data_IF_725319269648
#
_entry.id   IF_725319269648
#
_cell.length_a   1.000
_cell.length_b   1.000
_cell.length_c   1.000
_cell.angle_alpha   90.00
_cell.angle_beta   90.00
_cell.angle_gamma   90.00
#
_symmetry.space_group_name_H-M   'P 1'
#
loop_
_entity.id
_entity.type
_entity.pdbx_description
1 polymer ?
#
# COMPACT_ATOMS: atom_id res chain seq x y z
N UNK A 1 30.89 -38.03 89.08
CA UNK A 1 32.25 -38.64 89.20
C UNK A 1 32.42 -39.48 87.69
N UNK A 2 34.19 -39.48 86.90
CA UNK A 2 34.33 -38.51 87.20
C UNK A 2 34.60 -38.29 84.87
N UNK A 3 35.61 -37.39 84.79
CA UNK A 3 35.44 -36.99 83.33
C UNK A 3 36.43 -37.98 82.79
N UNK A 4 36.40 -38.02 81.37
CA UNK A 4 37.18 -38.70 80.20
C UNK A 4 37.41 -37.66 79.50
N UNK A 5 38.13 -36.87 79.36
CA UNK A 5 38.74 -35.81 78.03
C UNK A 5 39.09 -36.67 76.82
N UNK A 6 38.79 -36.19 75.75
CA UNK A 6 39.52 -37.29 74.48
C UNK A 6 39.93 -35.70 73.85
N UNK A 7 40.94 -35.74 73.11
CA UNK A 7 41.69 -34.40 72.21
C UNK A 7 41.21 -35.49 71.00
N UNK A 8 40.83 -34.44 70.10
CA UNK A 8 40.80 -35.01 68.54
C UNK A 8 41.35 -33.87 67.69
N UNK A 9 42.49 -34.12 67.35
CA UNK A 9 43.35 -33.72 66.14
C UNK A 9 42.75 -33.19 65.20
N UNK A 10 42.98 -31.79 64.57
CA UNK A 10 42.27 -31.19 63.31
C UNK A 10 43.69 -31.55 62.39
N UNK A 11 43.13 -32.48 61.24
CA UNK A 11 43.59 -32.25 60.13
C UNK A 11 42.81 -30.95 59.36
N UNK A 12 44.19 -29.79 58.84
CA UNK A 12 43.22 -29.02 57.71
C UNK A 12 44.07 -29.86 56.41
N UNK A 13 42.60 -29.94 55.83
CA UNK A 13 42.14 -29.85 54.55
C UNK A 13 42.05 -28.82 53.49
N UNK A 14 43.44 -28.47 52.69
CA UNK A 14 43.41 -27.36 51.76
C UNK A 14 42.55 -27.26 50.58
N UNK A 15 41.61 -26.88 50.55
CA UNK A 15 40.57 -26.89 49.57
C UNK A 15 41.29 -26.00 48.13
N UNK A 16 42.06 -26.66 47.37
CA UNK A 16 42.01 -25.54 46.11
C UNK A 16 41.31 -25.61 45.37
N UNK A 17 40.85 -23.98 45.22
CA UNK A 17 39.57 -23.58 44.57
C UNK A 17 39.97 -23.26 43.34
N UNK A 18 39.69 -23.96 41.95
CA UNK A 18 39.51 -23.79 40.41
C UNK A 18 38.48 -22.64 40.33
N UNK A 19 38.83 -21.54 39.98
CA UNK A 19 38.18 -20.46 39.47
C UNK A 19 37.67 -20.76 37.97
N UNK A 20 36.91 -21.56 37.40
CA UNK A 20 36.66 -21.36 35.66
C UNK A 20 35.75 -20.55 35.48
N UNK A 21 37.11 -19.09 34.63
CA UNK A 21 36.21 -18.19 34.35
C UNK A 21 35.61 -18.52 32.78
N UNK A 22 34.59 -18.24 32.49
CA UNK A 22 33.45 -18.84 31.76
C UNK A 22 33.77 -17.77 30.81
N UNK A 23 34.69 -16.99 29.63
CA UNK A 23 34.32 -16.54 28.69
C UNK A 23 33.37 -16.58 28.28
N UNK A 24 32.02 -15.82 28.67
CA UNK A 24 30.62 -15.21 27.41
C UNK A 24 31.72 -14.70 26.32
N UNK A 25 31.78 -14.88 25.38
CA UNK A 25 31.95 -14.79 24.11
C UNK A 25 30.63 -14.18 23.73
N UNK A 26 29.83 -13.14 23.42
CA UNK A 26 28.44 -12.80 22.70
C UNK A 26 28.88 -12.42 21.51
N UNK A 27 28.59 -13.28 21.01
CA UNK A 27 28.42 -13.13 19.72
C UNK A 27 26.99 -12.41 19.57
N UNK A 28 27.33 -10.57 19.01
CA UNK A 28 26.58 -9.97 18.73
C UNK A 28 25.98 -10.31 17.34
N UNK A 29 24.60 -11.11 17.41
CA UNK A 29 24.42 -10.69 15.79
C UNK A 29 24.14 -9.96 15.52
N UNK A 30 24.41 -9.86 13.94
CA UNK A 30 24.35 -8.04 13.04
C UNK A 30 23.09 -7.96 13.00
N UNK A 31 21.96 -6.79 13.68
CA UNK A 31 21.24 -6.74 13.11
C UNK A 31 20.97 -6.14 12.26
N UNK A 32 20.30 -6.79 11.52
CA UNK A 32 19.92 -6.97 10.00
C UNK A 32 19.54 -5.29 9.62
N UNK A 33 20.28 -4.77 9.34
CA UNK A 33 19.85 -2.97 8.89
C UNK A 33 18.38 -2.89 8.24
N UNK A 34 17.60 -2.23 8.93
CA UNK A 34 16.55 -2.43 8.40
C UNK A 34 16.43 -1.39 7.15
N UNK A 35 15.66 -2.24 6.14
CA UNK A 35 15.89 -1.83 5.05
C UNK A 35 15.18 -0.66 4.22
N UNK A 36 15.42 0.50 4.07
CA UNK A 36 14.97 1.82 3.81
C UNK A 36 13.22 1.76 3.59
N UNK A 37 12.35 2.53 4.16
CA UNK A 37 10.84 2.31 3.36
C UNK A 37 10.67 2.77 2.23
N UNK A 38 9.71 1.97 1.93
CA UNK A 38 9.52 1.71 0.19
C UNK A 38 8.90 2.99 -0.15
N UNK A 39 8.85 3.86 -1.14
CA UNK A 39 7.76 4.48 -1.56
C UNK A 39 7.58 4.52 -3.15
N UNK A 40 6.26 3.54 -3.02
CA UNK A 40 5.79 2.94 -4.75
C UNK A 40 4.55 3.30 -5.41
N UNK A 41 4.89 3.50 -6.79
CA UNK A 41 3.88 4.38 -7.55
C UNK A 41 3.52 3.43 -8.52
N UNK A 42 1.91 3.10 -8.17
CA UNK A 42 1.14 2.46 -9.92
C UNK A 42 1.08 3.64 -10.43
N UNK A 43 1.53 2.72 -11.92
CA UNK A 43 1.67 3.30 -13.64
C UNK A 43 0.84 2.86 -14.24
N UNK A 44 -0.59 3.42 -14.81
CA UNK A 44 -1.54 2.81 -15.57
C UNK A 44 -0.87 2.84 -17.07
N UNK A 45 -1.33 1.89 -17.27
CA UNK A 45 -0.84 1.58 -19.23
C UNK A 45 -1.22 2.45 -19.50
N UNK A 46 -2.45 3.21 -19.56
CA UNK A 46 -3.26 4.25 -20.16
C UNK A 46 -3.25 5.45 -19.94
N UNK A 47 -2.16 5.94 -19.08
CA UNK A 47 -1.69 7.35 -18.98
C UNK A 47 -1.47 8.07 -19.81
N UNK A 48 -0.57 7.56 -20.81
CA UNK A 48 -0.24 8.48 -22.13
C UNK A 48 -1.66 9.02 -22.92
N UNK A 49 -3.05 7.92 -22.60
CA UNK A 49 -4.03 8.96 -23.43
C UNK A 49 -5.24 9.83 -22.30
N UNK A 50 -4.27 9.93 -21.64
CA UNK A 50 -5.27 10.85 -20.22
C UNK A 50 -4.64 12.24 -21.23
N UNK A 51 -5.11 13.33 -20.33
CA UNK A 51 -5.10 14.86 -20.60
C UNK A 51 -4.86 15.38 -19.36
N UNK A 52 -3.72 16.13 -19.06
CA UNK A 52 -2.25 15.89 -19.84
C UNK A 52 -2.07 14.67 -19.83
N UNK A 53 -1.41 14.31 -21.27
CA UNK A 53 -0.72 13.02 -21.45
C UNK A 53 0.16 12.28 -21.04
N UNK A 54 0.60 11.41 -19.68
CA UNK A 54 1.83 10.80 -18.60
C UNK A 54 2.29 9.69 -19.43
N UNK A 55 3.42 9.83 -19.75
CA UNK A 55 4.27 8.59 -20.19
C UNK A 55 5.11 8.47 -19.33
N UNK A 56 5.92 7.18 -20.02
CA UNK A 56 7.44 6.58 -18.99
C UNK A 56 8.35 8.06 -19.02
N UNK A 57 8.17 8.70 -20.00
CA UNK A 57 9.27 10.30 -19.92
C UNK A 57 8.80 11.08 -18.72
N UNK A 58 8.16 11.07 -18.80
CA UNK A 58 7.53 12.09 -17.53
C UNK A 58 7.45 11.46 -15.77
N UNK A 59 7.78 10.18 -15.75
CA UNK A 59 7.90 9.77 -14.61
C UNK A 59 9.32 10.56 -13.63
N UNK A 60 9.18 11.06 -12.48
CA UNK A 60 10.87 11.46 -12.05
C UNK A 60 11.35 9.93 -11.07
N UNK A 61 11.69 9.06 -11.87
CA UNK A 61 12.34 7.76 -11.18
C UNK A 61 13.34 8.09 -9.68
N UNK A 62 13.52 9.11 -9.28
CA UNK A 62 14.52 9.97 -8.43
C UNK A 62 13.81 9.55 -7.36
N UNK A 63 12.35 9.89 -7.69
CA UNK A 63 11.48 10.01 -6.26
C UNK A 63 10.64 8.82 -5.75
N UNK A 64 10.74 7.68 -6.37
CA UNK A 64 10.39 6.26 -6.00
C UNK A 64 11.21 5.22 -5.61
N UNK A 65 10.75 4.71 -5.31
CA UNK A 65 11.45 2.93 -5.16
C UNK A 65 11.33 1.88 -6.05
N UNK A 66 9.92 1.87 -6.20
CA UNK A 66 9.56 0.63 -7.08
C UNK A 66 8.11 1.33 -7.94
N UNK A 67 7.94 0.59 -9.05
CA UNK A 67 6.87 1.27 -9.91
C UNK A 67 6.18 -0.40 -9.92
N UNK A 68 4.88 -0.25 -9.74
CA UNK A 68 3.63 -1.42 -10.04
C UNK A 68 3.26 -0.73 -11.57
N UNK A 69 3.49 -1.22 -12.42
CA UNK A 69 3.06 -1.07 -13.73
C UNK A 69 1.37 -1.93 -14.41
N UNK A 70 0.81 -1.22 -14.07
CA UNK A 70 -0.61 -1.94 -14.19
C UNK A 70 -1.30 -1.11 -15.82
N UNK A 71 -2.47 -2.19 -15.79
CA UNK A 71 -2.74 -3.76 -15.55
C UNK A 71 -2.64 -4.35 -16.69
N UNK A 72 -2.03 -5.22 -16.62
CA UNK A 72 -2.73 -6.91 -17.45
C UNK A 72 -3.53 -7.74 -16.72
N UNK A 73 -4.46 -7.92 -17.90
CA UNK A 73 -6.01 -8.55 -17.12
C UNK A 73 -5.23 -9.95 -16.83
N UNK A 74 -5.91 -11.04 -16.03
CA UNK A 74 -6.17 -11.98 -15.96
C UNK A 74 -7.31 -12.86 -17.19
N UNK A 75 -7.15 -14.20 -17.61
CA UNK A 75 -8.18 -14.86 -18.18
C UNK A 75 -8.25 -16.13 -17.23
N UNK A 76 -9.62 -16.30 -17.37
CA UNK A 76 -10.26 -17.59 -16.38
C UNK A 76 -9.62 -19.20 -17.19
N UNK A 77 -8.80 -18.89 -18.09
CA UNK A 77 -7.84 -19.92 -18.44
C UNK A 77 -6.67 -20.37 -18.31
N UNK A 78 -5.85 -18.90 -17.30
CA UNK A 78 -5.07 -18.10 -16.90
C UNK A 78 -3.94 -17.71 -17.78
N UNK A 79 -4.47 -17.15 -18.76
CA UNK A 79 -3.78 -16.57 -19.96
C UNK A 79 -3.77 -15.30 -19.19
N UNK A 80 -2.81 -14.35 -19.84
CA UNK A 80 -2.60 -12.78 -20.06
C UNK A 80 -2.93 -12.18 -20.95
N UNK A 81 -4.25 -11.13 -21.23
CA UNK A 81 -4.87 -10.44 -21.75
C UNK A 81 -3.96 -9.27 -21.80
N UNK A 82 -2.66 -8.81 -22.54
CA UNK A 82 -2.04 -7.69 -22.50
C UNK A 82 -2.64 -6.51 -23.16
N UNK A 83 -2.91 -5.39 -22.68
CA UNK A 83 -3.54 -4.77 -23.56
C UNK A 83 -3.04 -3.67 -24.23
N UNK A 84 -3.29 -3.04 -25.47
CA UNK A 84 -2.80 -2.64 -26.62
C UNK A 84 -1.66 -1.46 -26.60
N UNK A 85 -0.76 -1.33 -26.54
CA UNK A 85 0.04 -0.05 -25.48
C UNK A 85 0.35 0.01 -24.06
N UNK A 86 0.09 -1.86 -23.44
CA UNK A 86 1.03 -1.59 -21.90
C UNK A 86 2.58 -1.70 -22.21
N UNK A 87 3.07 -2.48 -23.22
CA UNK A 87 4.41 -2.21 -23.46
C UNK A 87 5.03 -1.03 -23.59
N UNK A 88 5.98 -0.35 -22.73
CA UNK A 88 6.63 0.49 -22.68
C UNK A 88 8.15 0.25 -22.65
N UNK A 89 8.63 -0.06 -23.54
CA UNK A 89 10.68 -0.33 -22.70
C UNK A 89 11.34 0.50 -22.56
N UNK A 90 11.07 1.60 -22.71
CA UNK A 90 11.62 3.13 -21.59
C UNK A 90 11.39 2.78 -20.62
N UNK A 91 9.96 2.37 -20.03
CA UNK A 91 9.68 2.39 -18.22
C UNK A 91 10.95 1.43 -17.59
N UNK A 92 11.17 0.20 -18.27
CA UNK A 92 12.12 -0.69 -17.45
C UNK A 92 13.79 -0.02 -17.56
N UNK A 93 13.51 0.22 -18.96
CA UNK A 93 14.98 0.73 -18.68
C UNK A 93 15.71 1.98 -17.89
N UNK A 94 14.63 3.01 -18.30
CA UNK A 94 14.55 4.64 -17.49
C UNK A 94 14.73 4.17 -15.88
N UNK A 95 13.96 3.26 -15.38
CA UNK A 95 13.71 2.85 -13.86
C UNK A 95 14.89 1.98 -13.12
N UNK A 96 14.82 0.78 -14.07
CA UNK A 96 16.43 0.26 -13.60
C UNK A 96 17.84 1.16 -14.08
N UNK A 97 18.33 2.17 -14.83
CA UNK A 97 19.18 3.15 -14.87
C UNK A 97 18.88 4.31 -13.53
N UNK A 98 17.77 4.60 -12.73
CA UNK A 98 17.24 5.35 -11.70
C UNK A 98 17.53 4.24 -10.31
N UNK A 99 17.70 2.86 -10.40
CA UNK A 99 17.63 2.01 -8.99
C UNK A 99 16.27 1.45 -8.85
N UNK A 100 15.07 1.84 -9.47
CA UNK A 100 14.13 1.85 -9.21
C UNK A 100 13.38 0.30 -9.53
N UNK A 101 12.79 -0.61 -8.96
CA UNK A 101 12.49 -1.62 -9.34
C UNK A 101 10.62 -1.77 -10.38
N UNK A 102 10.48 -2.45 -11.26
CA UNK A 102 9.40 -2.32 -11.46
C UNK A 102 8.86 -3.93 -11.55
N UNK A 103 7.64 -3.99 -11.17
CA UNK A 103 6.59 -5.25 -10.92
C UNK A 103 5.60 -4.47 -11.72
N UNK A 104 5.31 -5.84 -12.77
CA UNK A 104 3.90 -5.80 -13.33
C UNK A 104 2.87 -6.28 -12.46
N UNK A 105 1.78 -5.22 -12.36
CA UNK A 105 0.59 -5.54 -11.73
C UNK A 105 -0.46 -5.94 -12.75
N UNK A 106 -1.18 -7.11 -11.99
CA UNK A 106 -2.23 -8.17 -12.71
C UNK A 106 -3.62 -8.11 -12.26
N UNK A 107 -4.44 -7.48 -12.66
CA UNK A 107 -5.97 -7.61 -12.05
C UNK A 107 -6.59 -6.21 -12.22
N UNK A 108 -6.64 -5.42 -11.11
CA UNK A 108 -7.08 -3.84 -11.08
C UNK A 108 -8.73 -3.91 -10.76
N UNK A 109 -9.83 -3.26 -10.72
CA UNK A 109 -11.07 -3.47 -10.29
C UNK A 109 -11.54 -3.33 -11.38
N UNK A 110 -12.67 -4.35 -10.47
CA UNK A 110 -13.49 -4.31 -11.85
C UNK A 110 -14.14 -6.31 -11.66
N UNK A 111 -15.47 -6.19 -11.57
CA UNK A 111 -16.65 -7.85 -11.54
C UNK A 111 -15.52 -8.68 -12.49
N UNK A 112 -14.57 -8.45 -13.92
CA UNK A 112 -14.10 -9.33 -14.96
C UNK A 112 -12.92 -9.89 -14.49
N UNK A 113 -12.11 -9.08 -13.70
CA UNK A 113 -10.81 -9.48 -13.07
C UNK A 113 -11.36 -10.47 -12.07
N UNK A 114 -12.14 -10.22 -10.88
CA UNK A 114 -12.49 -10.92 -9.56
C UNK A 114 -12.88 -12.04 -10.50
N UNK A 115 -13.86 -12.12 -11.22
CA UNK A 115 -14.37 -13.50 -11.81
C UNK A 115 -13.30 -14.43 -12.55
N UNK A 116 -12.42 -13.18 -13.27
CA UNK A 116 -11.13 -14.13 -13.70
C UNK A 116 -10.18 -15.05 -12.80
N UNK A 117 -10.01 -14.39 -11.53
CA UNK A 117 -9.43 -14.45 -10.60
C UNK A 117 -9.81 -16.15 -10.03
N UNK A 118 -10.84 -15.45 -9.43
CA UNK A 118 -11.60 -16.62 -8.81
C UNK A 118 -12.15 -18.06 -9.81
N UNK A 119 -11.86 -17.81 -11.49
CA UNK A 119 -11.87 -19.21 -12.11
C UNK A 119 -10.33 -19.53 -12.16
N UNK A 120 -9.48 -19.28 -12.79
CA UNK A 120 -8.38 -19.66 -13.21
C UNK A 120 -7.22 -20.12 -11.93
N UNK A 121 -7.76 -19.48 -10.27
CA UNK A 121 -7.36 -20.11 -9.40
C UNK A 121 -7.89 -21.22 -8.42
N UNK A 122 -9.25 -21.65 -8.98
CA UNK A 122 -10.36 -22.48 -8.27
C UNK A 122 -9.56 -24.41 -8.35
N UNK A 123 -8.66 -24.69 -9.81
CA UNK A 123 -8.01 -25.36 -9.85
C UNK A 123 -6.08 -25.64 -10.28
N UNK A 124 -5.80 -26.35 -9.99
CA UNK A 124 -4.45 -26.48 -10.00
C UNK A 124 -3.78 -26.67 -11.05
N UNK A 125 -4.44 -26.87 -12.38
CA UNK A 125 -4.33 -26.82 -13.87
C UNK A 125 -4.00 -24.91 -14.61
N UNK A 126 -5.35 -25.09 -14.00
CA UNK A 126 -5.29 -23.32 -14.42
C UNK A 126 -4.52 -22.08 -13.86
N UNK A 127 -3.84 -22.47 -12.09
CA UNK A 127 -3.50 -21.81 -11.93
C UNK A 127 -1.79 -21.65 -12.29
N UNK A 128 -1.01 -23.43 -12.77
CA UNK A 128 -0.01 -23.72 -12.79
C UNK A 128 -0.02 -22.95 -14.34
N UNK A 129 -0.96 -22.94 -15.10
CA UNK A 129 -0.74 -21.81 -16.36
C UNK A 129 -0.82 -20.71 -16.11
N UNK A 130 -1.56 -19.94 -15.36
CA UNK A 130 -1.27 -18.70 -14.89
C UNK A 130 0.03 -18.58 -14.68
N UNK A 131 0.51 -18.65 -13.20
CA UNK A 131 1.81 -18.87 -12.77
C UNK A 131 2.90 -19.01 -13.76
N UNK A 132 2.95 -20.28 -14.93
CA UNK A 132 3.63 -20.33 -16.14
C UNK A 132 3.69 -18.93 -17.30
N UNK A 133 3.07 -18.57 -17.43
CA UNK A 133 2.62 -17.03 -18.39
C UNK A 133 3.02 -15.95 -17.88
N UNK A 134 2.80 -15.72 -16.60
CA UNK A 134 3.41 -14.32 -15.52
C UNK A 134 4.72 -14.42 -15.76
N UNK A 135 5.09 -15.81 -15.19
CA UNK A 135 6.56 -16.43 -15.41
C UNK A 135 7.33 -15.91 -16.68
N UNK A 136 6.60 -16.48 -17.27
CA UNK A 136 7.28 -16.28 -18.78
C UNK A 136 7.35 -14.78 -19.51
N UNK A 137 6.61 -13.69 -19.09
CA UNK A 137 6.05 -12.57 -19.32
C UNK A 137 7.09 -11.65 -18.42
N UNK A 138 7.44 -11.75 -17.19
CA UNK A 138 8.44 -11.12 -16.31
C UNK A 138 9.87 -11.33 -17.08
N UNK A 139 10.53 -12.95 -17.33
CA UNK A 139 11.54 -12.83 -17.89
C UNK A 139 11.91 -12.70 -19.18
N UNK A 140 10.49 -12.57 -20.00
CA UNK A 140 10.43 -11.86 -21.52
C UNK A 140 11.13 -10.46 -21.31
N UNK A 141 10.24 -9.54 -20.33
CA UNK A 141 10.70 -8.16 -20.27
C UNK A 141 11.48 -7.07 -19.26
N UNK A 142 11.48 -8.42 -18.64
CA UNK A 142 13.08 -8.04 -17.27
C UNK A 142 12.17 -7.14 -16.53
N UNK A 143 11.08 -7.61 -16.11
CA UNK A 143 10.09 -6.85 -14.56
C UNK A 143 10.99 -7.73 -13.42
N UNK A 144 10.67 -7.07 -12.52
CA UNK A 144 11.47 -7.33 -11.07
C UNK A 144 10.63 -7.98 -10.10
N UNK A 145 9.23 -8.31 -10.90
CA UNK A 145 8.44 -9.11 -9.90
C UNK A 145 6.64 -8.97 -10.09
N UNK A 146 5.90 -8.86 -9.30
CA UNK A 146 4.54 -9.49 -9.93
C UNK A 146 4.06 -9.08 -8.54
N UNK A 147 2.60 -7.57 -8.58
CA UNK A 147 1.65 -7.66 -8.19
C UNK A 147 0.52 -8.51 -8.28
N UNK A 148 -0.38 -8.14 -7.39
CA UNK A 148 -1.52 -8.98 -7.73
C UNK A 148 -2.87 -8.29 -7.16
N UNK A 149 -3.99 -7.57 -7.89
CA UNK A 149 -4.74 -6.96 -7.53
C UNK A 149 -6.04 -7.51 -7.63
N UNK A 150 -6.24 -8.76 -6.57
CA UNK A 150 -7.25 -9.12 -6.63
C UNK A 150 -8.36 -8.95 -5.77
N UNK A 151 -9.59 -7.79 -6.38
CA UNK A 151 -9.81 -6.94 -4.81
C UNK A 151 -10.95 -7.63 -4.43
N UNK A 152 -11.71 -8.60 -5.04
CA UNK A 152 -13.27 -8.61 -4.66
C UNK A 152 -13.22 -10.60 -4.46
N UNK A 153 -12.38 -11.28 -3.83
CA UNK A 153 -12.45 -12.47 -3.91
C UNK A 153 -13.59 -13.15 -2.60
N UNK A 154 -14.02 -14.02 -3.11
CA UNK A 154 -15.59 -14.70 -2.53
C UNK A 154 -15.31 -15.33 -1.33
N UNK A 155 -15.70 -14.85 -0.47
CA UNK A 155 -15.58 -15.91 0.71
C UNK A 155 -17.03 -16.99 0.66
N UNK A 156 -16.51 -18.13 1.31
CA UNK A 156 -15.21 -18.82 1.53
C UNK A 156 -14.64 -19.52 0.39
N UNK A 157 -15.21 -19.71 -0.53
CA UNK A 157 -14.57 -20.60 -1.78
C UNK A 157 -13.20 -20.01 -2.22
N UNK A 158 -13.19 -18.26 -2.44
CA UNK A 158 -11.89 -17.94 -3.11
C UNK A 158 -10.90 -17.55 -2.25
N UNK A 159 -11.09 -18.29 -1.00
CA UNK A 159 -10.28 -17.63 0.61
C UNK A 159 -9.10 -19.10 0.31
N UNK A 160 -9.46 -20.44 0.46
CA UNK A 160 -8.06 -20.88 -0.22
C UNK A 160 -7.52 -21.10 -1.38
N UNK A 161 -8.16 -20.64 -2.68
CA UNK A 161 -7.91 -20.76 -3.91
C UNK A 161 -7.02 -19.57 -4.16
N UNK A 162 -7.27 -18.07 -3.18
CA UNK A 162 -6.36 -16.96 -3.47
C UNK A 162 -5.05 -17.86 -2.71
N UNK A 163 -5.05 -17.86 -1.51
CA UNK A 163 -3.86 -18.67 -0.49
C UNK A 163 -2.98 -19.23 -1.53
N UNK A 164 -3.51 -20.88 -2.24
CA UNK A 164 -3.06 -21.68 -3.12
C UNK A 164 -2.37 -21.25 -4.40
N UNK A 165 -2.91 -19.42 -4.81
CA UNK A 165 -2.53 -18.88 -5.93
C UNK A 165 -1.45 -18.34 -5.61
N UNK A 166 -0.78 -17.60 -4.70
CA UNK A 166 -0.25 -16.67 -3.85
C UNK A 166 1.20 -17.39 -3.64
N UNK A 167 0.93 -18.53 -2.94
CA UNK A 167 1.57 -20.14 -2.32
C UNK A 167 2.72 -20.25 -3.93
N UNK A 168 1.56 -20.11 -5.59
CA UNK A 168 2.41 -21.15 -6.26
C UNK A 168 3.27 -19.84 -6.83
N UNK A 169 2.54 -18.09 -6.92
CA UNK A 169 3.72 -17.52 -7.25
C UNK A 169 4.54 -16.92 -6.71
N UNK A 170 4.52 -17.23 -5.30
CA UNK A 170 6.22 -17.23 -4.71
C UNK A 170 7.22 -18.10 -4.77
N UNK A 171 6.44 -19.39 -5.01
CA UNK A 171 7.57 -20.57 -5.72
C UNK A 171 7.72 -20.38 -6.92
N UNK A 172 7.76 -20.00 -7.34
CA UNK A 172 7.71 -19.39 -9.04
C UNK A 172 8.92 -17.95 -9.19
N UNK A 173 8.78 -17.28 -8.03
CA UNK A 173 9.25 -16.00 -8.13
C UNK A 173 9.94 -15.39 -6.50
N UNK A 174 11.07 -16.18 -6.38
CA UNK A 174 11.49 -16.36 -4.90
C UNK A 174 12.46 -15.49 -4.27
N UNK A 175 12.03 -14.84 -3.33
CA UNK A 175 13.09 -13.75 -2.67
C UNK A 175 14.71 -14.25 -2.53
N UNK A 176 15.20 -12.99 -2.76
CA UNK A 176 15.06 -11.55 -3.18
C UNK A 176 14.90 -11.49 -4.58
N UNK A 177 15.42 -12.33 -5.18
CA UNK A 177 15.50 -12.02 -6.84
C UNK A 177 14.60 -10.78 -7.45
N UNK A 178 13.09 -11.70 -6.83
CA UNK A 178 11.79 -10.77 -7.33
C UNK A 178 10.86 -10.52 -5.93
N UNK A 179 9.75 -9.70 -6.35
CA UNK A 179 9.24 -9.40 -5.67
C UNK A 179 7.76 -10.07 -6.01
N UNK A 180 7.03 -10.20 -4.90
CA UNK A 180 5.89 -10.55 -4.76
C UNK A 180 4.77 -9.88 -3.73
N UNK A 181 4.07 -8.77 -4.30
CA UNK A 181 3.17 -8.10 -3.94
C UNK A 181 1.28 -8.27 -4.27
N UNK A 182 0.94 -7.89 -3.11
CA UNK A 182 -0.97 -7.76 -3.43
C UNK A 182 -1.27 -6.66 -2.93
N UNK A 183 -2.09 -5.87 -3.97
CA UNK A 183 -2.97 -4.71 -3.36
C UNK A 183 -4.10 -5.53 -2.68
N UNK A 184 -4.90 -4.72 -1.32
CA UNK A 184 -5.62 -5.47 -0.49
C UNK A 184 -6.45 -4.33 0.12
N UNK A 185 -7.93 -3.95 -0.06
CA UNK A 185 -8.79 -3.22 1.32
C UNK A 185 -8.23 -2.75 2.63
N UNK A 186 -8.51 -1.85 2.54
CA UNK A 186 -8.11 -0.96 4.00
C UNK A 186 -9.09 -1.66 4.92
N UNK A 187 -10.15 -1.90 4.92
CA UNK A 187 -10.65 -3.29 5.78
C UNK A 187 -11.09 -4.21 4.70
N UNK A 188 -10.68 -5.23 4.97
CA UNK A 188 -11.27 -6.56 4.29
C UNK A 188 -12.96 -7.13 4.65
N UNK A 189 -12.69 -7.25 6.03
CA UNK A 189 -14.24 -7.43 6.88
C UNK A 189 -15.33 -7.04 6.55
N UNK A 190 -14.78 -5.50 6.14
CA UNK A 190 -16.60 -4.33 5.83
C UNK A 190 -16.68 -4.78 3.83
N UNK A 191 -15.76 -4.70 3.32
CA UNK A 191 -15.19 -5.38 1.86
C UNK A 191 -15.80 -6.25 1.85
N UNK A 192 -16.16 -7.34 2.52
CA UNK A 192 -17.17 -8.69 2.43
C UNK A 192 -16.00 -9.51 1.34
N UNK A 193 -14.81 -9.12 1.54
CA UNK A 193 -13.74 -10.11 1.02
C UNK A 193 -13.16 -10.84 1.65
N UNK A 194 -13.00 -12.36 1.02
CA UNK A 194 -12.01 -13.50 1.30
C UNK A 194 -11.19 -13.94 1.49
N UNK A 195 -10.45 -12.82 1.67
CA UNK A 195 -8.80 -12.38 2.18
C UNK A 195 -8.67 -13.06 3.38
N UNK A 196 -7.84 -14.23 3.66
CA UNK A 196 -7.01 -14.99 4.85
C UNK A 196 -5.54 -13.80 4.84
N UNK A 197 -5.41 -12.58 5.46
CA UNK A 197 -4.19 -11.66 4.92
C UNK A 197 -3.56 -12.52 6.30
N UNK A 198 -3.30 -12.57 7.09
CA UNK A 198 -2.39 -13.61 8.20
C UNK A 198 -1.46 -14.12 7.59
N UNK A 199 -2.54 -15.82 6.70
CA UNK A 199 -2.07 -16.59 5.91
C UNK A 199 -1.07 -16.09 4.74
N UNK A 200 -2.00 -15.04 3.98
CA UNK A 200 -1.17 -14.97 3.24
C UNK A 200 0.33 -14.01 3.03
N UNK A 201 0.62 -13.50 4.06
CA UNK A 201 1.88 -12.62 4.57
C UNK A 201 2.69 -13.46 4.16
N UNK A 202 3.05 -15.12 4.34
CA UNK A 202 4.15 -15.53 4.38
C UNK A 202 4.12 -16.20 2.45
N UNK A 203 4.20 -15.66 2.29
CA UNK A 203 3.54 -15.36 0.25
C UNK A 203 3.61 -14.07 -0.61
N UNK A 204 3.95 -13.32 0.16
CA UNK A 204 4.22 -12.06 0.03
C UNK A 204 5.27 -11.30 0.33
N UNK A 205 6.03 -10.26 -0.58
CA UNK A 205 6.89 -9.28 0.40
C UNK A 205 6.49 -8.17 1.13
N UNK A 206 5.55 -7.67 0.67
CA UNK A 206 4.51 -6.55 1.02
C UNK A 206 2.92 -6.52 0.65
N UNK A 207 2.04 -6.00 1.66
CA UNK A 207 0.59 -5.52 0.71
C UNK A 207 0.80 -4.39 0.73
N UNK A 208 0.19 -3.88 0.09
CA UNK A 208 -0.09 -2.57 -0.63
C UNK A 208 -1.59 -2.27 -0.24
N UNK A 209 -1.72 -1.83 1.14
CA UNK A 209 -3.24 -1.27 1.86
C UNK A 209 -3.81 0.03 0.87
N UNK A 210 -4.89 -0.41 0.45
CA UNK A 210 -5.64 0.53 -0.33
C UNK A 210 -6.61 1.45 0.70
N UNK A 211 -5.83 2.42 1.01
CA UNK A 211 -6.36 3.23 1.99
C UNK A 211 -7.06 4.61 1.50
N UNK A 212 -8.04 4.43 0.86
CA UNK A 212 -8.90 5.23 0.00
C UNK A 212 -9.89 4.84 -0.68
N UNK A 213 -10.82 5.86 -1.18
CA UNK A 213 -12.36 5.16 -1.34
C UNK A 213 -12.66 5.22 -0.04
N UNK A 214 -12.87 5.68 1.11
CA UNK A 214 -13.53 5.45 2.37
C UNK A 214 -14.93 5.81 2.02
N UNK A 215 -15.20 7.15 1.46
CA UNK A 215 -16.77 7.36 0.77
C UNK A 215 -16.64 7.66 -0.60
N UNK A 216 -17.68 7.38 -1.47
CA UNK A 216 -17.41 7.57 -3.28
C UNK A 216 -18.87 7.18 -3.68
N UNK A 217 -19.71 6.94 -4.49
CA UNK A 217 -20.21 6.72 -5.46
C UNK A 217 -21.54 5.49 -4.80
N UNK A 218 -21.02 5.02 -3.78
CA UNK A 218 -21.29 4.02 -2.79
C UNK A 218 -22.18 4.28 -1.94
N UNK A 219 -21.89 5.83 -1.60
CA UNK A 219 -22.33 6.69 -0.42
C UNK A 219 -23.32 6.99 -0.32
N UNK A 220 -24.18 7.48 0.70
CA UNK A 220 -25.55 8.44 0.20
C UNK A 220 -25.33 9.85 1.60
N UNK A 221 -24.41 9.70 1.66
CA UNK A 221 -23.30 11.19 1.92
C UNK A 221 -22.09 12.00 1.49
N UNK A 222 -21.48 13.25 0.83
CA UNK A 222 -20.57 13.20 0.73
C UNK A 222 -18.92 13.21 1.98
N UNK A 223 -18.29 12.75 1.29
CA UNK A 223 -17.18 12.38 2.77
C UNK A 223 -15.73 12.27 2.04
N UNK A 224 -14.99 11.72 2.70
CA UNK A 224 -13.91 12.10 2.74
C UNK A 224 -13.02 10.69 1.85
N UNK A 225 -12.39 10.77 1.30
CA UNK A 225 -11.89 9.99 0.03
C UNK A 225 -10.38 8.96 1.10
N UNK A 226 -9.79 9.53 1.67
CA UNK A 226 -8.15 8.97 2.19
C UNK A 226 -7.91 10.16 3.12
N UNK A 227 -8.76 10.21 4.43
CA UNK A 227 -8.32 10.66 5.96
C UNK A 227 -7.44 10.20 6.45
N UNK A 228 -6.51 10.69 6.82
CA UNK A 228 -5.54 10.18 7.88
C UNK A 228 -5.96 9.91 8.70
N UNK A 229 -6.71 10.39 9.82
CA UNK A 229 -7.70 9.72 10.94
C UNK A 229 -9.16 9.68 10.84
N UNK A 230 -9.98 8.89 11.82
CA UNK A 230 -11.05 8.58 11.78
C UNK A 230 -12.00 10.43 12.12
N UNK A 231 -12.71 10.49 11.02
CA UNK A 231 -13.09 11.46 11.56
C UNK A 231 -14.31 11.34 12.87
N UNK A 232 -14.74 11.92 13.72
CA UNK A 232 -15.87 11.21 14.86
C UNK A 232 -17.36 11.90 14.17
N UNK A 233 -17.21 12.82 13.04
CA UNK A 233 -18.18 13.13 12.50
C UNK A 233 -19.03 12.47 10.93
N UNK A 234 -17.91 11.47 10.77
CA UNK A 234 -18.73 10.35 9.48
C UNK A 234 -19.42 9.34 10.65
N UNK A 235 -20.59 9.30 9.58
CA UNK A 235 -22.40 8.93 10.50
C UNK A 235 -21.67 7.61 10.20
N UNK A 236 -20.58 7.15 9.20
CA UNK A 236 -20.61 5.76 9.28
C UNK A 236 -19.48 4.97 9.77
N UNK A 237 -18.38 5.73 10.47
CA UNK A 237 -17.54 4.96 10.66
C UNK A 237 -16.45 4.81 9.50
N UNK A 238 -16.67 5.09 8.38
CA UNK A 238 -15.87 4.36 7.65
C UNK A 238 -14.78 3.67 7.50
N UNK A 239 -13.89 4.94 7.93
CA UNK A 239 -12.52 4.29 8.58
C UNK A 239 -11.38 5.27 7.87
N UNK A 240 -9.77 5.16 8.15
CA UNK A 240 -8.93 6.09 7.84
C UNK A 240 -8.01 5.14 7.52
N UNK A 241 -6.76 6.17 7.13
CA UNK A 241 -4.95 5.38 7.07
C UNK A 241 -5.22 4.86 8.44
N UNK A 242 -4.90 5.54 9.65
CA UNK A 242 -5.06 4.96 10.86
C UNK A 242 -5.43 3.81 10.98
N UNK A 243 -7.11 3.45 10.83
CA UNK A 243 -7.58 2.76 11.29
C UNK A 243 -7.10 1.27 10.71
N UNK A 244 -7.08 1.32 9.15
CA UNK A 244 -6.69 0.31 8.70
C UNK A 244 -5.60 -0.23 8.55
N UNK A 245 -3.76 0.74 9.38
CA UNK A 245 -2.41 0.13 9.87
C UNK A 245 -2.77 -0.49 10.99
N UNK A 246 -4.09 0.11 12.15
CA UNK A 246 -4.58 -0.51 13.45
C UNK A 246 -4.95 -2.15 13.42
N UNK A 247 -5.83 -1.93 12.42
CA UNK A 247 -6.45 -2.99 11.60
C UNK A 247 -5.17 -4.39 11.80
N UNK A 248 -4.17 -3.78 10.58
CA UNK A 248 -3.36 -5.06 10.01
C UNK A 248 -2.21 -5.03 10.86
N UNK A 249 -2.13 -4.26 11.99
CA UNK A 249 -0.84 -4.61 12.73
C UNK A 249 -1.35 -5.32 13.73
N UNK A 250 -2.56 -4.96 14.78
CA UNK A 250 -2.95 -5.11 15.61
C UNK A 250 -3.99 -6.26 16.14
N UNK A 251 -4.66 -6.52 14.51
CA UNK A 251 -5.54 -7.35 14.54
C UNK A 251 -5.27 -8.74 13.40
N UNK A 252 -4.39 -8.71 12.48
CA UNK A 252 -4.05 -9.27 11.55
C UNK A 252 -2.86 -9.92 12.11
N UNK A 253 -2.05 -8.90 13.36
CA UNK A 253 -0.67 -8.95 13.57
C UNK A 253 0.40 -9.16 12.20
N UNK A 254 0.20 -7.94 11.04
CA UNK A 254 1.48 -8.44 10.04
C UNK A 254 2.02 -7.13 10.70
N UNK A 255 3.47 -7.73 10.31
CA UNK A 255 4.76 -6.95 10.69
C UNK A 255 4.82 -5.26 9.72
N UNK A 256 4.82 -4.12 10.65
CA UNK A 256 4.71 -3.30 10.10
C UNK A 256 5.32 -2.75 8.68
N UNK A 257 6.41 -3.67 8.30
CA UNK A 257 7.63 -3.82 7.45
C UNK A 257 7.07 -4.60 6.43
N UNK A 258 5.90 -5.05 6.40
CA UNK A 258 5.76 -5.80 5.26
C UNK A 258 4.30 -4.96 4.97
N UNK A 259 3.81 -3.87 5.15
CA UNK A 259 2.69 -2.92 4.82
C UNK A 259 3.50 -1.95 4.32
N UNK A 260 2.70 -1.41 2.80
CA UNK A 260 2.97 -0.03 1.94
C UNK A 260 1.31 0.74 2.13
N UNK A 261 0.89 1.91 2.63
CA UNK A 261 -0.17 2.87 2.90
C UNK A 261 -0.48 3.60 1.88
N UNK A 262 -1.62 3.49 0.87
CA UNK A 262 -1.83 4.02 -0.09
C UNK A 262 -2.44 5.63 0.28
N UNK A 263 -2.15 6.08 -0.70
CA UNK A 263 -2.40 7.53 -0.82
C UNK A 263 -3.22 8.03 -1.87
N UNK A 264 -4.43 8.81 -2.52
CA UNK A 264 -5.00 8.88 -3.60
C UNK A 264 -4.50 10.27 -4.13
N UNK A 265 -4.02 10.18 -5.28
CA UNK A 265 -4.28 10.95 -6.42
C UNK A 265 -4.87 11.43 -7.19
N UNK A 266 -6.04 11.42 -6.95
CA UNK A 266 -7.31 11.53 -7.42
C UNK A 266 -8.68 11.91 -6.14
N UNK A 267 -9.63 12.45 -6.38
CA UNK A 267 -10.61 12.84 -5.51
C UNK A 267 -11.92 12.56 -6.06
N UNK A 268 -13.11 12.88 -5.34
CA UNK A 268 -14.32 12.42 -5.36
C UNK A 268 -15.12 14.14 -5.38
N UNK A 269 -15.51 14.67 -6.69
CA UNK A 269 -16.77 15.66 -6.87
C UNK A 269 -18.20 15.05 -6.49
N UNK A 270 -18.95 15.59 -5.28
CA UNK A 270 -20.10 15.20 -5.08
C UNK A 270 -20.90 16.41 -5.88
N UNK A 271 -21.85 16.17 -7.21
CA UNK A 271 -22.30 17.32 -7.23
C UNK A 271 -24.03 17.34 -6.49
N UNK A 272 -24.58 18.76 -5.86
CA UNK A 272 -25.58 18.86 -5.33
C UNK A 272 -25.19 19.00 -3.56
N UNK A 273 -24.04 18.35 -3.83
CA UNK A 273 -23.47 18.48 -1.99
C UNK A 273 -22.80 19.74 -1.81
N UNK A 274 -22.37 20.87 -0.92
CA UNK A 274 -22.17 21.59 -0.63
C UNK A 274 -21.13 21.74 0.83
N UNK A 275 -21.24 20.96 1.36
CA UNK A 275 -20.68 20.77 2.99
C UNK A 275 -20.67 19.26 3.25
N UNK A 276 -19.08 18.82 4.09
CA UNK A 276 -18.61 17.80 4.65
C UNK A 276 -20.08 17.01 5.32
N UNK A 277 -20.26 16.02 5.00
CA UNK A 277 -21.20 14.58 5.44
C UNK A 277 -22.49 15.31 5.28
N UNK A 278 -22.57 15.90 4.08
CA UNK A 278 -24.00 16.51 3.53
C UNK A 278 -24.58 15.16 3.06
N UNK A 279 -25.62 15.05 2.62
CA UNK A 279 -26.47 13.91 2.23
C UNK A 279 -26.63 14.17 0.77
N UNK A 280 -26.05 13.11 0.26
CA UNK A 280 -26.66 13.01 -1.46
C UNK A 280 -27.62 13.30 -1.74
N UNK A 281 -28.29 13.86 -2.88
CA UNK A 281 -30.10 14.05 -3.40
C UNK A 281 -30.45 12.25 -3.50
N UNK A 282 -31.35 12.19 -3.41
CA UNK A 282 -32.09 11.54 -3.27
C UNK A 282 -31.35 10.29 -2.17
N UNK A 283 -31.37 10.35 -1.43
CA UNK A 283 -30.25 9.55 -0.79
C UNK A 283 -29.25 8.39 -1.17
N UNK A 284 -28.64 9.14 -2.48
CA UNK A 284 -27.27 7.99 -3.02
C UNK A 284 -26.55 8.82 -3.97
N UNK A 285 -25.13 8.58 -3.58
CA UNK A 285 -24.49 9.15 -4.23
C UNK A 285 -24.19 8.73 -5.43
N UNK A 286 -24.58 7.44 -6.16
CA UNK A 286 -24.11 6.66 -7.39
C UNK A 286 -24.15 7.73 -8.31
N UNK A 287 -25.35 8.47 -8.89
CA UNK A 287 -24.99 9.09 -10.13
C UNK A 287 -25.03 11.39 -9.68
N UNK A 288 -23.85 11.24 -8.95
CA UNK A 288 -23.55 12.36 -8.39
C UNK A 288 -22.61 12.53 -8.23
N UNK A 289 -21.65 11.28 -7.95
CA UNK A 289 -20.39 12.00 -7.86
C UNK A 289 -19.08 11.36 -9.42
N UNK A 290 -18.55 12.05 -9.77
CA UNK A 290 -17.19 12.07 -10.43
C UNK A 290 -15.38 11.73 -9.89
N UNK A 291 -15.07 10.81 -10.36
CA UNK A 291 -13.72 10.54 -10.07
C UNK A 291 -12.52 11.70 -10.54
N UNK A 292 -12.24 12.70 -10.21
CA UNK A 292 -10.93 13.81 -10.82
C UNK A 292 -9.82 13.65 -10.33
N UNK A 293 -8.88 13.90 -11.45
CA UNK A 293 -7.46 13.47 -10.88
C UNK A 293 -7.19 14.96 -10.13
N UNK A 294 -6.02 15.00 -9.07
CA UNK A 294 -5.66 16.08 -8.79
C UNK A 294 -4.91 16.79 -9.64
N UNK A 295 -3.89 16.49 -10.20
CA UNK A 295 -3.00 17.48 -10.97
C UNK A 295 -4.27 18.09 -11.83
N UNK A 296 -4.71 17.85 -12.68
CA UNK A 296 -5.67 17.93 -13.99
C UNK A 296 -7.01 18.68 -13.45
N UNK A 297 -7.83 18.19 -12.54
CA UNK A 297 -9.22 18.56 -12.20
C UNK A 297 -9.45 19.74 -10.68
N UNK A 298 -8.30 18.97 -9.91
CA UNK A 298 -8.71 19.68 -8.69
C UNK A 298 -7.36 20.89 -7.93
N UNK A 299 -6.51 21.06 -8.73
CA UNK A 299 -5.91 21.92 -8.44
C UNK A 299 -5.87 22.99 -9.14
N UNK A 300 -6.13 23.46 -10.17
CA UNK A 300 -6.87 24.70 -10.72
C UNK A 300 -8.01 25.02 -9.84
N UNK A 301 -9.06 24.43 -8.97
CA UNK A 301 -9.62 24.92 -8.17
C UNK A 301 -9.63 25.34 -7.11
N UNK A 302 -8.33 25.40 -6.35
CA UNK A 302 -8.04 25.67 -5.37
C UNK A 302 -7.47 27.28 -5.46
N UNK A 303 -8.15 28.23 -4.37
CA UNK A 303 -8.32 29.30 -4.98
C UNK A 303 -8.74 30.16 -5.67
N UNK A 304 -9.24 29.29 -6.60
CA UNK A 304 -10.48 29.95 -7.44
C UNK A 304 -11.69 30.88 -7.01
N UNK A 305 -11.82 31.43 -7.81
CA UNK A 305 -12.84 32.31 -6.97
C UNK A 305 -14.15 31.85 -7.17
N UNK A 306 -14.85 31.42 -6.40
CA UNK A 306 -16.44 31.01 -6.00
C UNK A 306 -16.18 29.31 -5.31
N UNK A 307 -14.73 28.86 -5.11
CA UNK A 307 -14.57 27.35 -4.46
C UNK A 307 -14.37 28.39 -2.85
N UNK A 308 -14.42 27.71 -1.91
CA UNK A 308 -13.70 27.68 -0.38
C UNK A 308 -13.01 26.27 -0.26
N UNK A 309 -11.81 26.34 0.19
CA UNK A 309 -10.83 25.49 0.60
C UNK A 309 -11.07 25.51 2.24
N UNK A 310 -10.87 24.42 2.94
CA UNK A 310 -11.40 23.93 4.05
C UNK A 310 -10.40 22.51 4.39
N UNK A 311 -10.01 21.85 5.81
CA UNK A 311 -9.29 20.85 6.00
C UNK A 311 -10.28 20.68 7.54
N UNK A 312 -11.00 18.97 7.34
CA UNK A 312 -11.19 19.02 8.43
C UNK A 312 -10.60 18.49 9.80
N UNK A 313 -10.32 19.33 10.81
CA UNK A 313 -8.89 18.98 11.73
C UNK A 313 -9.16 17.98 12.43
N UNK A 314 -9.67 17.21 12.38
CA UNK A 314 -9.83 15.73 13.14
C UNK A 314 -9.42 15.34 12.12
N UNK A 315 -9.50 14.65 10.72
CA UNK A 315 -8.84 13.43 10.09
C UNK A 315 -7.81 14.32 9.76
N UNK A 316 -7.80 15.30 9.20
CA UNK A 316 -6.88 16.06 8.58
C UNK A 316 -6.78 15.81 7.10
N UNK A 317 -7.90 15.64 6.55
CA UNK A 317 -8.42 15.70 4.99
C UNK A 317 -8.75 16.90 4.48
N UNK A 318 -8.06 17.78 3.37
CA UNK A 318 -8.32 19.06 3.08
C UNK A 318 -10.04 18.37 1.79
N UNK A 319 -10.70 19.85 1.67
CA UNK A 319 -11.49 19.41 0.50
C UNK A 319 -12.41 20.81 0.09
N UNK A 320 -12.68 20.79 -1.11
CA UNK A 320 -13.41 22.15 -1.36
C UNK A 320 -14.73 21.80 -1.44
N UNK A 321 -14.91 23.43 -1.38
CA UNK A 321 -16.57 23.58 -1.38
C UNK A 321 -17.25 25.11 -2.49
N UNK A 322 -18.11 24.53 -3.04
CA UNK A 322 -18.79 25.58 -3.88
C UNK A 322 -20.75 25.46 -3.18
N UNK A 323 -20.85 26.83 -3.30
CA UNK A 323 -22.32 27.06 -2.81
C UNK A 323 -23.20 26.82 -3.86
N UNK A 324 -22.57 27.29 -5.01
CA UNK A 324 -23.83 27.62 -7.04
C UNK A 324 -22.83 27.11 -7.85
N UNK A 325 -23.29 26.53 -8.08
CA UNK A 325 -24.02 24.98 -7.92
C UNK A 325 -23.62 24.29 -6.78
N UNK A 326 -24.42 23.50 -5.93
CA UNK A 326 -23.51 23.22 -5.00
C UNK A 326 -22.55 21.84 -5.48
N UNK A 327 -21.45 21.74 -4.81
CA UNK A 327 -20.51 20.56 -5.07
C UNK A 327 -19.53 20.66 -3.95
N UNK A 328 -19.20 19.45 -3.66
CA UNK A 328 -18.37 19.19 -2.34
C UNK A 328 -16.43 18.86 -3.23
N UNK A 329 -15.70 18.54 -3.01
CA UNK A 329 -14.12 17.67 -3.39
C UNK A 329 -14.06 17.37 -2.33
N UNK A 330 -13.29 15.92 -2.28
CA UNK A 330 -12.49 15.24 -1.15
C UNK A 330 -11.48 15.08 -2.08
N UNK A 331 -10.05 15.17 -1.08
CA UNK A 331 -9.17 14.91 -2.36
C UNK A 331 -7.73 15.24 -1.47
N UNK A 332 -6.44 14.92 -1.57
CA UNK A 332 -5.16 15.03 -0.84
C UNK A 332 -4.41 16.12 -1.37
N UNK A 333 -3.58 17.30 -0.80
CA UNK A 333 -3.44 18.10 -0.96
C UNK A 333 -1.95 17.77 -0.77
N UNK A 334 -0.77 18.34 -1.62
CA UNK A 334 0.81 18.31 -0.70
C UNK A 334 1.36 18.56 0.60
N UNK A 335 0.21 19.14 1.49
CA UNK A 335 0.09 19.07 3.37
C UNK A 335 -0.48 17.70 3.62
N UNK A 336 -1.41 17.34 3.63
CA UNK A 336 -1.61 16.46 3.77
C UNK A 336 -1.13 15.13 3.16
N UNK A 337 -0.48 14.79 2.01
CA UNK A 337 0.56 13.53 1.45
C UNK A 337 1.61 13.73 2.38
N UNK A 338 2.28 14.60 2.31
CA UNK A 338 3.46 15.48 3.49
C UNK A 338 3.42 14.31 4.73
N UNK A 339 2.30 14.94 5.60
CA UNK A 339 1.76 14.49 6.47
C UNK A 339 0.89 13.56 6.83
N UNK A 340 0.54 12.75 5.65
CA UNK A 340 0.73 10.65 5.93
C UNK A 340 1.96 10.02 5.74
N UNK A 341 3.51 10.83 5.03
CA UNK A 341 4.49 10.49 4.66
C UNK A 341 5.35 10.15 6.21
N UNK A 342 5.20 11.49 7.04
CA UNK A 342 5.64 11.93 7.87
C UNK A 342 4.89 10.88 9.31
N UNK A 343 3.56 10.78 9.49
CA UNK A 343 2.81 9.76 10.26
C UNK A 343 3.43 8.03 10.19
N UNK A 344 3.02 7.80 8.49
CA UNK A 344 3.21 5.86 8.24
C UNK A 344 4.42 6.19 8.54
N UNK A 345 5.56 6.66 7.93
CA UNK A 345 7.02 6.21 8.05
C UNK A 345 7.52 6.70 9.06
N UNK A 346 7.51 7.73 9.59
CA UNK A 346 8.07 8.63 10.64
C UNK A 346 7.48 8.20 12.16
N UNK A 347 6.58 8.38 12.47
CA UNK A 347 5.85 7.93 13.50
C UNK A 347 5.27 6.36 13.90
N UNK A 348 4.77 5.62 12.71
CA UNK A 348 4.54 4.43 13.25
C UNK A 348 5.50 3.54 12.64
N UNK A 349 6.37 3.91 11.85
CA UNK A 349 7.68 3.11 11.71
C UNK A 349 6.87 1.73 10.20
N UNK A 350 6.38 2.15 9.55
CA UNK A 350 5.77 1.30 8.50
C UNK A 350 6.88 0.95 7.27
N UNK A 351 6.56 -0.19 6.83
CA UNK A 351 7.38 -0.28 5.28
C UNK A 351 7.28 0.42 4.21
N UNK A 352 6.41 1.05 4.26
CA UNK A 352 6.31 2.03 2.97
C UNK A 352 4.81 3.13 2.88
N UNK A 353 5.08 3.51 1.92
CA UNK A 353 3.74 4.33 1.36
C UNK A 353 4.04 3.51 -0.39
N UNK A 354 2.39 4.13 -0.97
CA UNK A 354 2.75 3.70 -2.19
C UNK A 354 1.04 5.12 -2.88
N UNK A 355 1.11 5.25 -4.24
CA UNK A 355 0.04 6.25 -4.41
C UNK A 355 -0.71 5.32 -5.17
N UNK A 356 -2.33 5.65 -5.85
CA UNK A 356 -2.71 5.44 -7.02
C UNK A 356 -3.34 6.96 -7.61
N UNK A 357 -2.90 7.33 -8.94
CA UNK A 357 -2.04 6.91 -9.73
C UNK A 357 -0.73 7.93 -10.27
N UNK A 358 -0.16 7.40 -10.54
CA UNK A 358 1.24 8.59 -10.96
C UNK A 358 0.43 9.89 -11.90
N UNK A 359 -0.34 9.15 -13.03
CA UNK A 359 -0.69 10.33 -13.75
C UNK A 359 -2.12 11.25 -12.77
N UNK A 360 -2.60 11.01 -11.92
CA UNK A 360 -3.01 11.86 -11.22
C UNK A 360 -3.00 12.82 -10.90
N UNK A 361 -1.87 12.90 -10.18
CA UNK A 361 -1.28 14.43 -9.79
C UNK A 361 -0.43 15.31 -10.93
N UNK A 362 -0.39 14.92 -11.82
CA UNK A 362 0.46 15.58 -13.19
C UNK A 362 -0.55 16.25 -13.29
N UNK A 363 0.16 17.67 -13.68
CA UNK A 363 -0.61 18.67 -14.06
C UNK A 363 -0.21 19.56 -15.62
N UNK A 364 0.39 18.60 -16.71
CA UNK A 364 1.45 18.76 -17.54
C UNK A 364 2.67 19.92 -17.74
N UNK A 365 2.67 19.65 -16.65
CA UNK A 365 4.32 20.53 -15.72
C UNK A 365 5.22 19.40 -14.90
N UNK A 366 4.27 19.33 -13.83
CA UNK A 366 4.75 18.96 -12.71
C UNK A 366 3.96 17.63 -11.54
N UNK A 367 4.59 17.37 -10.68
CA UNK A 367 3.51 16.99 -9.86
C UNK A 367 3.91 17.02 -8.05
N UNK A 368 2.54 17.89 -7.61
CA UNK A 368 3.12 18.48 -6.42
C UNK A 368 2.82 17.11 -5.41
N UNK A 369 1.84 16.18 -5.48
CA UNK A 369 1.90 15.76 -4.18
C UNK A 369 3.18 14.86 -4.10
N UNK A 370 3.55 14.10 -5.48
CA UNK A 370 4.44 13.39 -5.46
C UNK A 370 5.53 14.13 -4.63
N UNK A 371 6.00 15.23 -5.38
CA UNK A 371 7.22 16.00 -4.79
C UNK A 371 7.02 16.30 -3.14
N UNK A 372 5.69 16.31 -2.53
CA UNK A 372 5.42 16.83 -1.06
C UNK A 372 6.17 15.27 -0.14
N UNK A 373 5.70 13.93 -0.94
CA UNK A 373 5.58 13.08 -0.13
C UNK A 373 7.21 12.43 -0.34
N UNK A 374 7.72 13.34 -1.47
CA UNK A 374 9.18 12.34 -1.77
C UNK A 374 10.56 13.43 -1.05
N UNK A 375 10.11 14.98 -0.56
CA UNK A 375 10.41 15.78 0.40
C UNK A 375 10.51 15.35 1.77
N UNK A 376 9.10 14.91 2.25
CA UNK A 376 9.28 14.27 3.71
C UNK A 376 9.87 13.11 3.74
N UNK A 377 9.77 12.05 2.91
CA UNK A 377 10.65 10.83 2.98
C UNK A 377 12.21 11.23 2.74
N UNK A 378 12.77 12.36 2.47
CA UNK A 378 14.47 12.69 2.55
C UNK A 378 14.49 13.11 3.89
N UNK A 379 13.79 13.62 4.40
CA UNK A 379 13.59 14.22 5.56
C UNK A 379 13.78 13.22 6.83
N UNK A 380 12.90 11.92 6.24
CA UNK A 380 13.02 11.15 7.49
C UNK A 380 14.00 9.94 7.19
N UNK A 381 14.52 9.83 6.03
CA UNK A 381 15.62 9.22 5.39
C UNK A 381 17.19 9.77 6.48
N UNK A 382 17.55 10.62 6.30
CA UNK A 382 18.53 11.50 6.90
C UNK A 382 18.20 11.48 8.21
N UNK A 383 17.38 11.68 8.98
CA UNK A 383 17.38 11.05 9.87
C UNK A 383 17.15 9.62 10.16
N UNK A 384 17.17 8.50 9.50
CA UNK A 384 17.08 7.23 9.79
C UNK A 384 19.08 6.87 9.47
N UNK A 385 19.32 7.49 8.79
CA UNK A 385 21.21 7.52 8.29
C UNK A 385 22.06 8.42 9.32
N UNK A 386 21.42 9.01 10.67
CA UNK A 386 22.14 9.92 11.59
C UNK A 386 21.89 9.22 12.79
N UNK A 387 21.47 8.25 12.72
CA UNK A 387 21.03 7.01 14.15
C UNK A 387 21.91 5.98 13.87
#
# INVERSE_FOLDING_TARGET
MPFRSFRSSHRVARFAAFAVAALLTGTTLPVAAASAPRLLAYYPWYAKWQTPSYTSAQIPYGEMSNILHAFIEPTPDGKLQIPKGFLEPALLKDAHAAGVRVSVSIGGAGAGHAKAFSKLSASPATRAAFVKNVSAFVAKYGYDGVDIDWEAPVAPKDTKNCLALMQALRAAFPAPSYQVSMAVPASPQNSGTGLDIPHLAADVDYFNVMTYDFTGPWSIFAGENSPLYQSPNDPWQTGSLQTAMDLYTGTYGISAAQLNIGTAFYGYQFDGVDTLWGACPNGSCNNVVTTIDYGSAIKPLIGKKGWTESIDQTSGAPYLTRGNPATYISFDDPTSTANKVAYVIGQRGFGGMFMWDLSGDYDGHGQDLLTAMWSEYQVLGDGFRAR
#
